data_IF_625830213738
#
_entry.id   IF_625830213738
#
_cell.length_a   1.000
_cell.length_b   1.000
_cell.length_c   1.000
_cell.angle_alpha   90.00
_cell.angle_beta   90.00
_cell.angle_gamma   90.00
#
_symmetry.space_group_name_H-M   'P 1'
#
loop_
_entity.id
_entity.type
_entity.pdbx_description
1 polymer ?
#
# COMPACT_ATOMS: atom_id res chain seq x y z
N UNK A 1 7.71 -6.01 5.50
CA UNK A 1 8.89 -5.74 5.37
C UNK A 1 10.09 -6.59 6.24
N UNK A 2 10.62 -6.99 5.38
CA UNK A 2 11.97 -8.24 5.32
C UNK A 2 13.11 -8.06 5.94
N UNK A 3 13.68 -8.90 7.10
CA UNK A 3 15.02 -8.86 7.03
C UNK A 3 15.94 -9.45 6.06
N UNK A 4 16.87 -8.76 5.82
CA UNK A 4 17.65 -9.47 4.25
C UNK A 4 17.79 -11.12 4.46
N UNK A 5 17.28 -12.07 5.53
CA UNK A 5 17.62 -13.04 5.99
C UNK A 5 16.00 -13.82 5.07
N UNK A 6 14.93 -12.83 5.24
CA UNK A 6 13.96 -12.97 4.96
C UNK A 6 13.86 -13.12 3.25
N UNK A 7 14.11 -11.84 2.57
CA UNK A 7 14.52 -12.17 1.30
C UNK A 7 15.27 -12.90 0.38
N UNK A 8 16.44 -13.20 1.68
CA UNK A 8 17.14 -14.22 1.11
C UNK A 8 16.47 -16.47 0.93
N UNK A 9 15.91 -16.63 2.04
CA UNK A 9 14.75 -17.45 2.85
C UNK A 9 13.22 -17.29 1.28
N UNK A 10 13.38 -16.24 1.27
CA UNK A 10 12.02 -16.59 0.18
C UNK A 10 12.49 -16.37 -1.38
N UNK A 11 13.67 -15.76 -1.66
CA UNK A 11 14.39 -16.23 -3.09
C UNK A 11 15.11 -17.79 -3.16
N UNK A 12 15.54 -18.62 -2.11
CA UNK A 12 16.11 -19.63 -1.79
C UNK A 12 15.19 -20.80 -2.11
N UNK A 13 13.36 -20.40 -1.43
CA UNK A 13 12.37 -21.44 -1.30
C UNK A 13 11.62 -21.18 -2.75
N UNK A 14 12.02 -20.29 -3.18
CA UNK A 14 11.76 -20.02 -4.96
C UNK A 14 12.28 -20.75 -5.80
N UNK A 15 13.53 -20.84 -5.75
CA UNK A 15 14.50 -20.90 -6.86
C UNK A 15 14.69 -22.47 -6.60
N UNK A 16 14.64 -23.56 -5.67
CA UNK A 16 14.49 -24.60 -4.90
C UNK A 16 13.57 -25.12 -4.33
N UNK A 17 12.36 -24.89 -4.13
CA UNK A 17 11.35 -25.29 -2.87
C UNK A 17 11.94 -26.96 -2.41
N UNK A 18 12.95 -27.58 -3.02
CA UNK A 18 13.56 -29.08 -2.53
C UNK A 18 14.97 -28.90 -1.28
N UNK A 19 15.33 -27.82 -1.19
CA UNK A 19 15.92 -27.23 -0.78
C UNK A 19 17.46 -28.07 -0.87
N UNK A 20 17.30 -28.67 -1.51
CA UNK A 20 19.00 -29.46 -2.28
C UNK A 20 20.31 -28.33 -2.11
N UNK A 21 20.25 -27.49 -3.03
CA UNK A 21 21.08 -26.30 -3.94
C UNK A 21 21.31 -25.71 -2.21
N UNK A 22 20.24 -25.24 -1.40
CA UNK A 22 20.63 -24.42 -0.42
C UNK A 22 20.92 -24.99 0.93
N UNK A 23 20.89 -26.53 1.19
CA UNK A 23 20.99 -27.33 2.02
C UNK A 23 21.94 -26.85 3.67
N UNK A 24 22.93 -26.09 3.02
CA UNK A 24 23.92 -25.51 3.70
C UNK A 24 23.57 -23.73 4.58
N UNK A 25 22.59 -23.51 3.72
CA UNK A 25 22.23 -22.03 3.76
C UNK A 25 21.09 -22.53 4.97
N UNK A 26 20.08 -23.73 4.59
CA UNK A 26 18.78 -23.73 5.57
C UNK A 26 19.63 -24.56 7.00
N UNK A 27 20.39 -25.08 7.08
CA UNK A 27 21.29 -25.93 8.45
C UNK A 27 21.74 -24.58 9.00
N UNK A 28 22.23 -23.59 8.46
CA UNK A 28 22.89 -22.60 9.16
C UNK A 28 22.02 -21.53 9.68
N UNK A 29 20.66 -21.35 8.87
CA UNK A 29 19.84 -19.99 9.66
C UNK A 29 18.87 -21.32 10.65
N UNK A 30 18.61 -22.10 10.68
CA UNK A 30 18.06 -22.96 11.52
C UNK A 30 18.71 -23.33 12.63
N UNK A 31 20.23 -23.18 12.67
CA UNK A 31 21.37 -23.64 13.98
C UNK A 31 21.56 -22.12 14.43
N UNK A 32 21.41 -21.11 13.67
CA UNK A 32 22.48 -19.81 13.76
C UNK A 32 21.45 -18.69 13.33
N UNK A 33 20.00 -18.43 14.29
CA UNK A 33 19.38 -17.08 12.90
C UNK A 33 19.61 -16.25 13.31
N UNK A 34 20.52 -15.86 13.89
CA UNK A 34 21.39 -14.73 14.00
C UNK A 34 22.59 -14.19 13.32
N UNK A 35 22.62 -15.29 12.18
CA UNK A 35 24.46 -14.99 12.11
C UNK A 35 24.07 -14.69 10.32
N UNK A 36 25.69 -14.24 9.70
CA UNK A 36 25.50 -13.47 8.13
C UNK A 36 25.24 -14.79 7.84
N UNK A 37 24.55 -14.97 6.33
CA UNK A 37 24.05 -15.92 6.12
C UNK A 37 24.58 -15.76 4.06
N UNK A 38 25.02 -14.74 4.10
CA UNK A 38 25.69 -14.43 2.74
C UNK A 38 26.17 -15.23 1.71
N UNK A 39 27.07 -15.73 2.33
CA UNK A 39 27.85 -16.94 2.08
C UNK A 39 27.30 -18.02 1.64
N UNK A 40 27.01 -19.10 2.46
CA UNK A 40 26.11 -20.38 1.82
C UNK A 40 25.04 -19.82 0.99
N UNK A 41 24.06 -19.06 1.55
CA UNK A 41 22.86 -18.44 0.20
C UNK A 41 23.78 -18.07 -0.99
N UNK A 42 24.38 -17.26 -1.11
CA UNK A 42 25.36 -17.24 -2.81
C UNK A 42 25.53 -18.05 -3.56
N UNK A 43 26.11 -19.38 -2.80
CA UNK A 43 26.71 -20.52 -2.98
C UNK A 43 25.88 -21.57 -3.43
N UNK A 44 24.61 -21.51 -2.71
CA UNK A 44 23.75 -21.92 -3.15
C UNK A 44 22.47 -21.65 -4.28
N UNK A 45 22.76 -20.02 -3.98
CA UNK A 45 21.94 -19.05 -5.48
C UNK A 45 22.83 -19.68 -6.85
N UNK A 46 24.27 -19.74 -6.40
CA UNK A 46 24.87 -19.95 -8.13
C UNK A 46 24.76 -21.76 -8.31
N UNK A 47 24.92 -22.43 -7.37
CA UNK A 47 23.93 -24.05 -7.66
C UNK A 47 22.79 -24.12 -8.42
N UNK A 48 22.07 -23.54 -7.50
CA UNK A 48 20.72 -23.82 -7.80
C UNK A 48 20.24 -22.93 -10.14
N UNK A 49 20.83 -21.86 -9.98
CA UNK A 49 20.71 -21.73 -11.27
C UNK A 49 21.86 -22.25 -12.08
N UNK A 50 23.13 -22.49 -11.57
CA UNK A 50 23.75 -23.31 -12.78
C UNK A 50 24.14 -22.16 -14.08
N UNK A 51 23.46 -22.28 -15.12
CA UNK A 51 23.65 -21.93 -16.66
C UNK A 51 22.51 -21.27 -16.87
N UNK A 52 21.16 -21.28 -16.06
CA UNK A 52 20.00 -20.66 -16.50
C UNK A 52 20.50 -19.06 -15.65
N UNK A 53 19.57 -18.33 -16.59
CA UNK A 53 19.02 -16.96 -15.96
C UNK A 53 18.56 -16.67 -15.32
N UNK A 54 18.24 -16.00 -14.09
CA UNK A 54 16.95 -15.34 -13.03
C UNK A 54 16.23 -14.26 -13.55
N UNK A 55 15.22 -13.82 -12.80
CA UNK A 55 14.36 -12.37 -13.37
C UNK A 55 13.93 -12.25 -11.38
N UNK A 56 14.43 -11.48 -10.91
CA UNK A 56 14.13 -11.15 -9.55
C UNK A 56 13.06 -9.60 -9.91
N UNK A 57 12.46 -9.81 -9.37
CA UNK A 57 10.66 -8.44 -9.22
C UNK A 57 10.65 -8.01 -7.93
N UNK A 58 11.44 -6.79 -7.81
CA UNK A 58 10.95 -6.22 -6.51
C UNK A 58 9.84 -5.01 -6.73
N UNK A 59 8.44 -5.31 -6.54
CA UNK A 59 7.47 -4.68 -6.87
C UNK A 59 6.92 -3.47 -5.44
N UNK A 60 6.73 -2.58 -5.56
CA UNK A 60 6.24 -1.67 -4.53
C UNK A 60 7.41 -0.85 -3.42
N UNK A 61 8.81 -0.96 -4.22
CA UNK A 61 10.06 -1.14 -3.62
C UNK A 61 10.60 0.15 -2.37
N UNK A 62 9.32 1.17 -3.39
CA UNK A 62 9.81 2.36 -2.42
C UNK A 62 9.49 2.29 -0.97
N UNK A 63 8.42 0.57 -0.21
CA UNK A 63 7.86 0.30 0.39
C UNK A 63 9.35 0.08 1.50
N UNK A 64 10.78 -0.04 0.84
CA UNK A 64 12.09 -0.94 1.32
C UNK A 64 13.04 0.93 1.57
N UNK A 65 12.62 1.83 1.08
CA UNK A 65 12.99 2.78 1.39
C UNK A 65 12.25 3.14 3.25
N UNK A 66 12.99 3.04 4.31
CA UNK A 66 13.21 3.41 5.45
C UNK A 66 12.92 4.95 5.30
N UNK A 67 12.08 6.10 5.85
CA UNK A 67 12.28 7.43 5.66
C UNK A 67 11.57 7.69 4.94
N UNK A 68 9.73 7.83 5.17
CA UNK A 68 9.00 8.70 4.48
C UNK A 68 9.11 9.80 4.70
N UNK A 69 9.70 10.12 6.09
CA UNK A 69 9.90 11.84 6.81
C UNK A 69 11.08 12.42 6.33
N UNK A 70 10.79 13.64 6.91
CA UNK A 70 11.93 14.19 6.90
C UNK A 70 13.51 14.02 7.32
N UNK A 71 14.80 14.60 6.59
CA UNK A 71 15.41 14.11 6.89
C UNK A 71 15.95 14.94 8.94
N UNK A 72 15.39 15.48 9.14
CA UNK A 72 14.85 16.45 10.46
C UNK A 72 14.73 15.02 11.35
N UNK A 73 13.48 14.24 10.88
CA UNK A 73 12.93 12.94 11.83
C UNK A 73 14.27 11.70 12.07
N UNK A 74 14.41 11.91 11.10
CA UNK A 74 15.85 11.07 11.14
C UNK A 74 16.54 11.20 11.60
N UNK A 75 17.24 12.39 11.30
CA UNK A 75 18.36 12.93 12.23
C UNK A 75 18.05 12.79 13.84
N UNK A 76 16.68 13.49 14.61
CA UNK A 76 15.84 13.32 15.85
C UNK A 76 15.53 11.46 16.13
N UNK A 77 15.69 11.18 15.45
CA UNK A 77 15.49 9.68 16.07
C UNK A 77 16.74 8.50 15.96
N UNK A 78 17.98 9.01 15.53
CA UNK A 78 19.21 8.64 14.87
C UNK A 78 19.18 7.61 14.33
N UNK A 79 18.30 7.27 13.38
CA UNK A 79 17.72 6.41 12.48
C UNK A 79 18.93 5.83 11.13
N UNK A 80 19.82 4.78 11.65
CA UNK A 80 21.15 5.33 10.97
C UNK A 80 20.62 4.15 9.30
N UNK A 81 21.85 4.39 8.19
CA UNK A 81 21.28 3.25 7.69
C UNK A 81 21.74 1.71 7.62
N UNK A 82 22.04 1.61 9.16
CA UNK A 82 22.22 0.07 9.64
C UNK A 82 20.68 -0.44 10.11
N UNK A 83 19.59 0.93 10.16
CA UNK A 83 18.27 0.02 10.24
C UNK A 83 17.65 0.01 9.49
N UNK A 84 17.69 -0.20 8.53
CA UNK A 84 17.06 -0.73 6.91
C UNK A 84 17.74 -1.68 6.46
N UNK A 85 17.73 -3.16 7.20
CA UNK A 85 18.73 -4.45 6.69
C UNK A 85 18.62 -4.99 5.12
N UNK A 86 17.41 -4.79 4.90
CA UNK A 86 16.71 -4.86 3.70
C UNK A 86 17.26 -4.22 2.45
N UNK A 87 17.51 -2.72 2.70
CA UNK A 87 18.21 -2.22 2.17
C UNK A 87 19.28 -2.32 1.74
N UNK A 88 20.15 -2.34 2.60
CA UNK A 88 21.48 -2.90 2.63
C UNK A 88 21.84 -3.61 1.98
N UNK A 89 21.11 -4.93 1.85
CA UNK A 89 21.56 -6.19 1.32
C UNK A 89 20.60 -5.34 -0.29
N UNK A 90 20.14 -4.84 -0.60
CA UNK A 90 19.72 -4.71 -2.27
C UNK A 90 20.80 -3.97 -2.39
N UNK A 91 21.43 -2.47 -2.03
CA UNK A 91 22.15 -2.09 -2.49
C UNK A 91 23.99 -2.77 -2.80
N UNK A 92 23.87 -3.54 -1.74
CA UNK A 92 25.61 -4.41 -1.34
C UNK A 92 25.50 -5.74 -2.23
N UNK A 93 24.49 -6.36 -1.97
CA UNK A 93 24.53 -7.61 -2.19
C UNK A 93 24.08 -8.01 -3.54
N UNK A 94 22.85 -7.53 -4.09
CA UNK A 94 22.03 -7.93 -5.84
C UNK A 94 23.01 -7.92 -6.36
N UNK A 95 23.92 -6.98 -6.46
CA UNK A 95 25.10 -6.57 -7.60
C UNK A 95 26.12 -8.14 -7.74
N UNK A 96 25.76 -9.07 -6.64
CA UNK A 96 26.60 -10.26 -6.62
C UNK A 96 26.04 -11.51 -7.09
N UNK A 97 24.69 -11.49 -7.65
CA UNK A 97 24.03 -12.82 -8.11
C UNK A 97 24.44 -12.77 -9.03
N UNK A 98 24.85 -13.99 -10.06
CA UNK A 98 25.31 -14.61 -11.50
C UNK A 98 23.87 -14.78 -12.28
N UNK A 99 24.16 -13.84 -13.02
CA UNK A 99 22.92 -14.77 -14.25
C UNK A 99 21.23 -13.89 -13.85
N UNK A 100 21.95 -13.05 -13.28
CA UNK A 100 20.38 -12.32 -12.87
C UNK A 100 20.18 -10.92 -12.71
N UNK A 101 19.07 -10.80 -14.15
CA UNK A 101 18.21 -9.35 -14.00
C UNK A 101 17.44 -8.90 -13.00
N UNK A 102 17.72 -7.72 -12.78
CA UNK A 102 16.77 -7.39 -11.84
C UNK A 102 15.76 -6.20 -11.88
N UNK A 103 14.60 -6.35 -11.65
CA UNK A 103 13.45 -5.23 -12.21
C UNK A 103 12.70 -5.11 -10.51
N UNK A 104 13.05 -3.59 -10.65
CA UNK A 104 12.61 -2.42 -9.30
C UNK A 104 11.41 -2.02 -9.79
N UNK A 105 10.50 -2.21 -9.41
CA UNK A 105 9.61 -1.39 -9.93
C UNK A 105 8.96 -0.18 -8.38
N UNK A 106 8.59 1.18 -8.30
CA UNK A 106 8.37 1.87 -7.20
C UNK A 106 8.28 3.05 -7.83
N UNK A 107 6.92 3.72 -6.51
CA UNK A 107 6.34 5.02 -7.20
C UNK A 107 7.91 5.98 -6.15
N UNK A 108 7.65 7.48 -6.80
CA UNK A 108 8.30 8.48 -6.99
C UNK A 108 8.26 9.06 -4.80
N UNK A 109 9.24 8.74 -4.49
CA UNK A 109 9.12 9.59 -2.94
C UNK A 109 9.41 11.10 -3.15
N UNK A 110 9.33 11.67 -1.84
CA UNK A 110 9.46 13.07 -1.63
C UNK A 110 10.94 13.16 -1.33
N UNK A 111 11.88 12.17 -1.25
CA UNK A 111 13.40 12.06 -1.03
C UNK A 111 13.69 11.68 -2.14
N UNK A 112 13.12 11.19 -2.68
CA UNK A 112 14.38 10.36 -4.33
C UNK A 112 14.95 9.06 -3.75
N UNK A 113 15.10 9.05 -2.66
CA UNK A 113 16.76 8.40 -2.34
C UNK A 113 17.05 7.41 -2.70
N UNK A 114 15.78 6.19 -3.26
CA UNK A 114 15.86 5.04 -4.00
C UNK A 114 16.92 5.04 -4.90
N UNK A 115 16.30 6.10 -5.86
CA UNK A 115 16.65 6.62 -7.05
C UNK A 115 17.77 6.60 -7.35
N UNK A 116 18.55 7.74 -6.34
CA UNK A 116 19.78 8.28 -6.20
C UNK A 116 20.89 7.15 -5.53
N UNK A 117 20.23 5.94 -4.72
CA UNK A 117 21.33 5.37 -4.09
C UNK A 117 21.39 4.17 -4.88
N UNK A 118 20.67 3.86 -5.78
CA UNK A 118 20.82 2.68 -6.58
C UNK A 118 21.52 2.89 -7.63
N UNK A 119 21.48 4.22 -8.32
CA UNK A 119 22.59 4.58 -9.25
C UNK A 119 24.06 5.05 -8.28
N UNK A 120 24.03 5.07 -7.67
CA UNK A 120 24.80 5.33 -6.70
C UNK A 120 26.26 3.85 -6.13
N UNK A 121 24.91 2.88 -5.86
CA UNK A 121 25.54 1.37 -5.46
C UNK A 121 26.13 0.59 -6.99
N UNK A 122 25.29 1.16 -8.27
CA UNK A 122 25.62 -0.07 -9.13
C UNK A 122 25.60 0.82 -10.42
N UNK A 123 25.37 2.15 -10.67
CA UNK A 123 26.53 3.13 -11.27
C UNK A 123 25.76 2.48 -13.27
N UNK A 124 25.91 2.56 -13.98
CA UNK A 124 25.62 2.45 -15.62
C UNK A 124 25.11 0.69 -15.21
N UNK A 125 25.07 0.21 -14.35
CA UNK A 125 24.12 -1.42 -14.44
C UNK A 125 22.88 -0.77 -14.53
N UNK A 126 22.71 0.35 -14.02
CA UNK A 126 21.01 0.80 -13.34
C UNK A 126 20.19 1.23 -15.01
N UNK A 127 19.21 0.64 -15.25
CA UNK A 127 18.30 1.56 -16.19
C UNK A 127 17.63 1.77 -15.88
N UNK A 128 17.05 3.14 -15.85
CA UNK A 128 15.98 3.65 -15.12
C UNK A 128 15.36 4.43 -16.29
N UNK A 129 13.68 3.77 -15.82
CA UNK A 129 12.60 3.83 -17.01
C UNK A 129 11.43 4.32 -16.45
N UNK A 130 11.16 5.68 -16.41
CA UNK A 130 9.84 6.62 -16.03
C UNK A 130 8.58 6.02 -16.84
N UNK A 131 7.78 5.31 -15.96
CA UNK A 131 6.71 4.93 -16.71
C UNK A 131 5.35 5.62 -16.58
N UNK A 132 5.13 6.78 -16.96
CA UNK A 132 4.32 7.71 -17.56
C UNK A 132 2.96 6.98 -17.66
N UNK A 133 1.59 7.96 -17.37
CA UNK A 133 0.27 7.29 -17.75
C UNK A 133 0.56 7.49 -19.32
N UNK A 134 -0.41 6.34 -19.81
CA UNK A 134 -0.85 5.85 -21.10
C UNK A 134 -0.45 7.55 -21.80
N UNK A 135 -0.27 7.59 -22.94
CA UNK A 135 -0.42 8.76 -24.36
C UNK A 135 -1.62 8.12 -24.80
N UNK A 136 -2.14 9.29 -25.63
CA UNK A 136 -3.31 9.10 -26.12
C UNK A 136 -3.19 7.64 -27.52
N UNK A 137 -2.21 7.40 -28.13
CA UNK A 137 -2.11 6.10 -28.66
C UNK A 137 -2.34 4.71 -28.01
N UNK A 138 -1.68 4.75 -26.45
CA UNK A 138 -1.99 3.63 -26.05
C UNK A 138 -3.33 3.43 -25.34
N UNK A 139 -3.80 4.65 -25.15
CA UNK A 139 -5.21 4.97 -24.38
C UNK A 139 -6.13 3.85 -25.94
N UNK A 140 -6.26 4.72 -26.92
CA UNK A 140 -6.96 4.38 -27.75
C UNK A 140 -6.38 2.36 -28.24
N UNK A 141 -5.23 2.04 -28.36
CA UNK A 141 -4.93 0.75 -28.27
C UNK A 141 -5.56 -0.04 -26.63
N UNK A 142 -5.83 0.05 -25.68
CA UNK A 142 -6.50 -0.21 -24.48
C UNK A 142 -7.96 -0.27 -25.15
N UNK A 143 -8.63 1.26 -25.52
CA UNK A 143 -9.99 0.59 -25.85
C UNK A 143 -10.45 -0.45 -26.94
N UNK A 144 -9.01 -0.57 -28.07
CA UNK A 144 -9.60 -1.73 -28.67
C UNK A 144 -9.02 -3.06 -28.41
N UNK A 145 -8.78 -3.19 -27.38
CA UNK A 145 -8.19 -4.38 -26.95
C UNK A 145 -9.31 -5.10 -26.23
N UNK A 146 -10.58 -4.40 -25.84
CA UNK A 146 -12.05 -5.01 -25.80
C UNK A 146 -13.21 -4.88 -26.66
N UNK A 147 -13.70 -5.81 -26.97
CA UNK A 147 -15.34 -5.46 -27.99
C UNK A 147 -15.99 -4.31 -27.97
N UNK A 148 -16.21 -4.42 -26.33
CA UNK A 148 -17.01 -2.47 -25.73
C UNK A 148 -16.29 -1.26 -25.97
N UNK A 149 -14.74 -1.71 -25.72
CA UNK A 149 -14.13 0.04 -26.11
C UNK A 149 -14.02 -0.30 -27.57
N UNK A 150 -13.57 -1.44 -28.25
CA UNK A 150 -13.98 -1.33 -29.88
C UNK A 150 -15.25 -0.32 -30.28
N UNK A 151 -16.10 -1.07 -29.79
CA UNK A 151 -17.33 0.06 -29.93
C UNK A 151 -17.68 1.19 -29.60
N UNK A 152 -17.02 1.73 -28.64
CA UNK A 152 -17.11 3.03 -27.94
C UNK A 152 -15.83 3.92 -28.63
N UNK A 153 -14.84 3.71 -29.27
CA UNK A 153 -13.45 4.13 -29.99
C UNK A 153 -14.21 4.19 -31.64
N UNK A 154 -14.96 3.40 -32.08
CA UNK A 154 -15.47 3.22 -33.78
C UNK A 154 -16.77 4.17 -33.65
N UNK A 155 -17.52 4.05 -32.39
CA UNK A 155 -18.77 5.32 -32.38
C UNK A 155 -18.41 6.46 -32.04
N UNK A 156 -17.48 6.57 -31.19
CA UNK A 156 -17.14 8.15 -30.79
C UNK A 156 -15.17 8.35 -30.86
N UNK A 157 -14.97 8.33 -31.74
CA UNK A 157 -12.78 8.83 -31.33
C UNK A 157 -12.98 10.20 -29.91
N UNK A 158 -14.22 11.42 -30.20
CA UNK A 158 -14.27 11.99 -29.48
C UNK A 158 -14.38 11.57 -28.10
N UNK A 159 -14.85 10.99 -27.56
CA UNK A 159 -14.89 10.61 -26.21
C UNK A 159 -13.73 9.50 -25.48
N UNK A 160 -12.98 8.87 -26.42
CA UNK A 160 -11.65 8.24 -26.35
C UNK A 160 -10.81 9.46 -25.74
N UNK A 161 -10.31 10.49 -26.46
CA UNK A 161 -9.84 11.42 -26.13
C UNK A 161 -10.08 12.15 -24.50
N UNK A 162 -11.43 12.91 -25.02
CA UNK A 162 -12.34 12.86 -22.98
C UNK A 162 -11.75 12.53 -22.16
N UNK A 163 -11.77 11.19 -22.49
CA UNK A 163 -11.12 10.16 -21.65
C UNK A 163 -9.97 10.27 -20.91
N UNK A 164 -9.33 10.20 -21.95
CA UNK A 164 -7.23 10.07 -22.03
C UNK A 164 -7.27 11.75 -21.36
N UNK A 165 -7.67 12.84 -21.59
CA UNK A 165 -7.00 13.86 -21.29
C UNK A 165 -7.70 14.14 -19.82
N UNK A 166 -8.51 13.94 -19.17
CA UNK A 166 -9.46 13.80 -18.19
C UNK A 166 -9.06 13.26 -17.05
N UNK A 167 -8.36 11.66 -17.39
CA UNK A 167 -7.83 10.67 -16.87
C UNK A 167 -6.24 11.31 -16.76
N UNK A 168 -5.94 12.05 -17.83
CA UNK A 168 -4.33 12.63 -17.81
C UNK A 168 -3.68 10.68 -18.45
N UNK A 169 -3.82 9.78 -19.02
CA UNK A 169 -3.67 8.41 -18.98
C UNK A 169 -3.79 8.07 -18.03
N UNK A 170 -4.12 7.76 -17.02
CA UNK A 170 -4.30 7.00 -15.67
C UNK A 170 -4.87 5.59 -15.97
N UNK A 171 -4.30 4.44 -15.99
CA UNK A 171 -5.20 3.77 -16.61
C UNK A 171 -6.31 2.78 -15.81
N UNK A 172 -5.76 2.82 -14.42
CA UNK A 172 -7.26 2.66 -13.76
C UNK A 172 -8.74 3.46 -14.03
N UNK A 173 -7.80 4.89 -14.19
CA UNK A 173 -9.61 5.88 -14.44
C UNK A 173 -9.78 5.62 -15.39
N UNK A 174 -9.05 4.87 -16.66
CA UNK A 174 -9.24 4.72 -18.33
C UNK A 174 -10.32 3.74 -18.09
N UNK A 175 -9.71 2.42 -17.42
CA UNK A 175 -11.02 1.83 -17.26
C UNK A 175 -11.63 1.47 -16.38
N UNK A 176 -12.08 2.48 -16.10
CA UNK A 176 -13.32 2.75 -14.37
C UNK A 176 -14.25 3.49 -15.53
N UNK A 177 -13.88 4.29 -16.58
CA UNK A 177 -14.83 5.12 -17.62
C UNK A 177 -15.03 4.13 -18.06
N UNK A 178 -14.51 3.15 -18.79
CA UNK A 178 -14.64 2.24 -19.97
C UNK A 178 -15.75 0.95 -18.88
N UNK A 179 -15.83 0.35 -17.97
CA UNK A 179 -17.09 0.27 -17.04
C UNK A 179 -18.34 0.61 -16.56
N UNK A 180 -18.51 2.00 -16.52
CA UNK A 180 -19.28 2.89 -16.46
C UNK A 180 -19.98 2.78 -18.29
N UNK A 181 -19.40 3.46 -19.39
CA UNK A 181 -19.85 3.32 -20.57
C UNK A 181 -20.53 2.10 -20.68
N UNK A 182 -20.07 0.66 -20.65
CA UNK A 182 -20.43 -0.88 -20.79
C UNK A 182 -21.95 -0.87 -19.84
N UNK A 183 -21.96 -0.19 -18.71
CA UNK A 183 -23.00 -0.55 -17.80
C UNK A 183 -24.00 1.02 -18.25
N UNK A 184 -23.79 1.16 -19.32
CA UNK A 184 -24.44 2.49 -19.61
C UNK A 184 -24.93 3.74 -18.49
N UNK A 185 -24.22 4.04 -17.67
CA UNK A 185 -24.26 4.80 -16.72
C UNK A 185 -23.27 5.74 -16.91
N UNK A 186 -22.71 6.07 -18.08
CA UNK A 186 -22.61 7.43 -18.53
C UNK A 186 -23.34 8.16 -19.15
N UNK A 187 -22.75 9.51 -18.06
CA UNK A 187 -24.22 10.68 -18.17
C UNK A 187 -22.90 11.69 -19.50
N UNK A 188 -23.56 11.76 -20.70
CA UNK A 188 -22.60 13.08 -21.45
C UNK A 188 -22.73 14.15 -21.21
N UNK A 189 -23.49 14.85 -20.14
CA UNK A 189 -24.26 15.89 -19.56
C UNK A 189 -22.74 16.19 -18.20
N UNK A 190 -22.21 15.02 -18.07
CA UNK A 190 -21.17 15.13 -16.66
C UNK A 190 -20.33 16.44 -17.30
N UNK A 191 -19.81 16.28 -18.37
CA UNK A 191 -18.94 16.66 -19.82
C UNK A 191 -19.56 17.28 -20.70
N UNK A 192 -20.13 18.69 -20.67
CA UNK A 192 -20.36 19.37 -21.75
C UNK A 192 -19.46 20.18 -22.75
N UNK A 193 -18.00 19.82 -22.22
CA UNK A 193 -16.74 20.70 -22.48
C UNK A 193 -16.30 19.47 -24.04
N UNK A 194 -15.66 20.53 -25.24
CA UNK A 194 -15.56 20.02 -26.09
C UNK A 194 -14.23 19.55 -26.05
N UNK A 195 -13.75 18.36 -27.17
CA UNK A 195 -11.89 17.94 -26.53
C UNK A 195 -11.43 19.49 -27.06
N UNK A 196 -12.05 20.06 -27.81
CA UNK A 196 -10.99 21.65 -28.37
C UNK A 196 -10.63 22.24 -26.90
N UNK A 197 -11.65 22.69 -25.83
CA UNK A 197 -11.90 23.03 -24.85
C UNK A 197 -10.88 22.98 -24.08
N UNK A 198 -11.07 21.32 -24.11
CA UNK A 198 -10.23 20.41 -22.86
C UNK A 198 -8.69 20.33 -23.20
N UNK A 199 -8.22 20.34 -24.37
CA UNK A 199 -6.73 20.58 -25.04
C UNK A 199 -6.00 22.08 -24.83
N UNK A 200 -7.02 23.26 -24.89
CA UNK A 200 -6.59 24.46 -24.79
C UNK A 200 -6.54 24.62 -23.10
N UNK A 201 -7.55 24.51 -22.24
CA UNK A 201 -7.14 24.05 -20.94
C UNK A 201 -5.93 23.56 -20.11
N UNK A 202 -6.15 22.41 -20.56
CA UNK A 202 -4.41 21.75 -20.45
C UNK A 202 -3.42 22.50 -20.79
N UNK A 203 -3.09 23.18 -22.06
CA UNK A 203 -2.31 23.51 -22.86
C UNK A 203 -2.09 24.46 -21.50
N UNK A 204 -3.21 25.75 -21.67
CA UNK A 204 -2.61 27.09 -20.77
C UNK A 204 -2.48 26.34 -19.28
N UNK A 205 -2.83 25.33 -18.49
CA UNK A 205 -2.87 25.02 -16.88
C UNK A 205 -0.99 24.33 -17.34
N UNK A 206 -0.85 23.81 -18.07
CA UNK A 206 0.41 23.55 -18.52
C UNK A 206 1.93 24.42 -18.27
N UNK A 207 1.62 25.96 -19.48
CA UNK A 207 2.24 26.56 -19.32
C UNK A 207 2.00 27.67 -18.47
N UNK A 208 1.35 27.50 -17.36
CA UNK A 208 0.99 28.30 -16.34
C UNK A 208 1.87 27.22 -15.30
N UNK A 209 2.07 26.16 -15.11
CA UNK A 209 2.91 25.40 -14.37
C UNK A 209 4.67 25.50 -14.47
N UNK A 210 4.36 24.79 -16.04
CA UNK A 210 5.92 25.11 -16.27
C UNK A 210 6.56 26.88 -15.71
N UNK A 211 5.58 27.76 -15.99
CA UNK A 211 6.14 29.13 -15.13
C UNK A 211 6.19 29.41 -13.83
N UNK A 212 5.74 28.41 -13.09
CA UNK A 212 5.83 28.16 -11.58
C UNK A 212 4.78 29.56 -11.10
N UNK A 213 3.61 29.23 -11.81
CA UNK A 213 2.46 30.04 -11.54
C UNK A 213 1.32 28.86 -11.21
N UNK A 214 0.42 29.15 -10.60
CA UNK A 214 -0.94 28.43 -10.11
C UNK A 214 -2.46 29.15 -10.44
N UNK A 215 -2.45 30.01 -11.75
CA UNK A 215 -3.56 30.59 -12.01
C UNK A 215 -4.63 30.35 -12.38
N UNK A 216 -5.61 30.94 -12.88
CA UNK A 216 -7.32 30.46 -12.97
C UNK A 216 -7.17 29.54 -14.15
N UNK A 217 -6.40 29.51 -15.47
CA UNK A 217 -6.03 28.15 -15.83
C UNK A 217 -5.66 26.85 -15.18
N UNK A 218 -4.63 27.11 -14.34
CA UNK A 218 -4.01 25.42 -13.45
C UNK A 218 -5.48 25.43 -12.68
N UNK A 219 -6.20 26.07 -12.03
CA UNK A 219 -7.24 26.27 -11.03
C UNK A 219 -8.33 25.33 -11.95
N UNK A 220 -8.86 26.03 -13.14
CA UNK A 220 -10.25 25.07 -13.30
C UNK A 220 -9.68 24.03 -14.52
N UNK A 221 -8.62 23.94 -14.77
CA UNK A 221 -7.99 22.37 -15.48
C UNK A 221 -7.92 21.00 -14.11
N UNK A 222 -7.36 21.90 -12.80
CA UNK A 222 -7.69 20.50 -11.76
C UNK A 222 -8.89 20.33 -11.36
N UNK A 223 -9.67 21.51 -11.23
CA UNK A 223 -11.46 21.77 -11.18
C UNK A 223 -12.07 20.36 -11.61
N UNK A 224 -11.65 20.48 -13.63
CA UNK A 224 -12.18 19.62 -14.29
C UNK A 224 -12.30 18.32 -14.28
N UNK A 225 -10.60 18.31 -13.58
CA UNK A 225 -10.16 16.81 -13.98
C UNK A 225 -10.83 16.40 -12.13
N UNK A 226 -11.02 16.82 -11.31
CA UNK A 226 -11.08 16.44 -9.69
C UNK A 226 -12.68 16.19 -10.01
N UNK A 227 -13.50 16.87 -11.06
CA UNK A 227 -14.93 16.71 -11.16
C UNK A 227 -15.02 15.43 -11.77
N UNK A 228 -14.26 15.22 -12.93
CA UNK A 228 -14.23 13.66 -13.81
C UNK A 228 -13.93 12.93 -12.09
N UNK A 229 -12.72 12.90 -11.54
CA UNK A 229 -12.23 11.84 -10.33
C UNK A 229 -13.91 11.73 -10.13
N UNK A 230 -14.30 12.32 -9.13
CA UNK A 230 -15.52 12.67 -8.54
C UNK A 230 -16.86 12.18 -8.61
N UNK A 231 -17.21 12.50 -10.24
CA UNK A 231 -18.44 11.23 -11.34
C UNK A 231 -17.65 9.65 -11.44
N UNK A 232 -16.54 9.86 -11.94
CA UNK A 232 -16.54 8.33 -11.84
C UNK A 232 -16.17 7.24 -10.91
N UNK A 233 -16.19 8.11 -9.53
CA UNK A 233 -16.48 7.69 -8.05
C UNK A 233 -18.01 7.56 -7.88
N UNK A 234 -18.50 8.29 -8.07
CA UNK A 234 -19.46 8.69 -7.98
C UNK A 234 -21.30 7.37 -8.27
N UNK A 235 -20.33 6.72 -9.56
CA UNK A 235 -20.94 6.22 -10.10
C UNK A 235 -21.42 4.44 -9.17
N UNK A 236 -20.22 4.66 -8.34
CA UNK A 236 -19.88 3.35 -7.62
C UNK A 236 -21.38 3.29 -6.68
N UNK A 237 -22.12 4.29 -6.50
CA UNK A 237 -23.21 4.46 -6.07
C UNK A 237 -24.57 4.48 -6.70
N UNK A 238 -24.10 4.47 -7.99
CA UNK A 238 -25.46 3.94 -8.58
C UNK A 238 -25.20 2.34 -9.26
N UNK A 239 -24.16 1.87 -9.19
CA UNK A 239 -24.42 0.20 -8.65
C UNK A 239 -25.64 -0.47 -8.29
N UNK A 240 -26.35 -1.43 -8.88
CA UNK A 240 -27.02 -2.02 -8.02
C UNK A 240 -26.93 -2.92 -6.87
N UNK A 241 -27.54 -2.10 -5.85
CA UNK A 241 -28.09 -2.87 -4.57
C UNK A 241 -28.10 -3.76 -4.44
N UNK A 242 -26.98 -4.71 -3.66
CA UNK A 242 -25.95 -4.21 -2.74
C UNK A 242 -24.30 -4.21 -3.09
N UNK A 243 -24.40 -4.36 -4.20
CA UNK A 243 -22.67 -4.25 -4.96
C UNK A 243 -22.15 -3.07 -4.51
N UNK A 244 -22.93 -1.65 -4.94
CA UNK A 244 -22.46 -0.66 -4.25
C UNK A 244 -22.13 -0.24 -2.82
N UNK A 245 -22.60 -1.01 -2.00
CA UNK A 245 -22.21 -1.38 -0.68
C UNK A 245 -21.05 -1.95 -0.22
N UNK A 246 -21.12 -3.15 -0.89
CA UNK A 246 -20.10 -4.15 -1.06
C UNK A 246 -18.47 -3.27 -1.25
N UNK A 247 -18.83 -2.60 -2.24
CA UNK A 247 -17.80 -1.48 -2.93
C UNK A 247 -16.96 -0.62 -1.33
N UNK A 248 -18.55 -0.03 -1.07
CA UNK A 248 -18.23 1.10 0.31
C UNK A 248 -17.04 0.07 1.03
N UNK A 249 -17.60 -1.21 1.67
CA UNK A 249 -16.90 -1.74 3.29
C UNK A 249 -15.53 -2.17 2.23
N UNK A 250 -15.65 -3.12 1.12
CA UNK A 250 -14.42 -3.41 0.60
C UNK A 250 -12.97 -2.02 0.68
N UNK A 251 -13.51 -1.03 0.53
CA UNK A 251 -13.13 0.39 0.44
C UNK A 251 -12.52 0.52 1.92
N UNK A 252 -12.85 0.09 3.07
CA UNK A 252 -12.52 0.73 4.17
C UNK A 252 -11.97 -0.73 4.91
N UNK A 253 -11.91 -1.46 4.18
CA UNK A 253 -11.03 -2.82 4.63
C UNK A 253 -9.54 -2.47 3.72
N UNK A 254 -9.51 -1.34 3.94
CA UNK A 254 -7.39 -1.45 3.20
C UNK A 254 -6.78 -3.02 3.58
N UNK A 255 -6.89 -3.57 4.44
CA UNK A 255 -5.89 -4.80 4.41
C UNK A 255 -6.09 -5.51 3.75
N UNK A 256 -7.32 -5.54 2.74
CA UNK A 256 -8.00 -6.82 2.08
C UNK A 256 -9.13 -7.10 3.15
N UNK A 257 -9.97 -7.58 1.85
CA UNK A 257 -11.61 -8.00 2.12
C UNK A 257 -11.47 -9.42 1.36
N UNK A 258 -12.96 -10.28 2.21
CA UNK A 258 -13.22 -11.59 2.03
C UNK A 258 -14.72 -11.62 2.40
N UNK A 259 -14.92 -12.49 1.68
CA UNK A 259 -16.78 -12.92 1.89
C UNK A 259 -17.19 -12.75 3.31
N UNK A 260 -16.10 -13.26 4.50
CA UNK A 260 -16.38 -13.49 5.67
C UNK A 260 -16.20 -11.94 6.53
N UNK A 261 -15.80 -11.17 6.38
CA UNK A 261 -15.47 -10.05 6.97
C UNK A 261 -16.64 -8.99 6.60
N UNK A 262 -16.96 -9.43 4.95
CA UNK A 262 -17.71 -8.46 4.41
C UNK A 262 -19.38 -9.43 4.53
N UNK A 263 -19.60 -10.05 4.76
CA UNK A 263 -20.35 -10.83 5.79
C UNK A 263 -20.97 -10.31 6.78
N UNK A 264 -20.29 -9.93 8.03
CA UNK A 264 -20.07 -9.36 8.90
C UNK A 264 -20.41 -8.12 8.85
N UNK A 265 -19.63 -7.12 7.81
CA UNK A 265 -20.02 -5.55 7.54
C UNK A 265 -21.06 -5.29 7.09
N UNK A 266 -21.59 -6.09 6.20
CA UNK A 266 -22.88 -6.09 5.67
C UNK A 266 -24.88 -6.29 6.44
N UNK A 267 -24.01 -7.23 7.25
CA UNK A 267 -24.68 -7.67 8.31
C UNK A 267 -26.21 -9.24 7.62
N UNK A 268 -25.12 -9.71 6.55
CA UNK A 268 -25.88 -10.62 5.39
C UNK A 268 -25.48 -11.69 5.36
N UNK A 269 -25.59 -12.59 5.08
CA UNK A 269 -25.26 -14.05 5.29
C UNK A 269 -24.25 -14.63 4.16
N UNK A 270 -23.14 -15.30 4.11
CA UNK A 270 -21.93 -15.67 3.72
C UNK A 270 -22.00 -16.07 2.36
N UNK A 271 -23.22 -16.76 2.49
CA UNK A 271 -23.30 -17.38 1.06
C UNK A 271 -23.68 -15.90 0.11
N UNK A 272 -24.77 -15.35 0.60
CA UNK A 272 -25.13 -14.15 -0.52
C UNK A 272 -23.89 -13.28 -0.60
N UNK A 273 -23.09 -13.08 0.33
CA UNK A 273 -21.87 -12.39 0.25
C UNK A 273 -21.22 -12.92 -0.55
N UNK A 274 -20.74 -14.27 -0.64
CA UNK A 274 -19.89 -14.66 -1.70
C UNK A 274 -20.41 -14.75 -2.91
N UNK A 275 -21.38 -14.59 -3.60
CA UNK A 275 -21.94 -14.50 -4.89
C UNK A 275 -21.73 -12.90 -4.89
N UNK A 276 -21.72 -12.14 -4.03
CA UNK A 276 -21.51 -10.69 -3.98
C UNK A 276 -19.67 -10.49 -4.50
N UNK A 277 -19.12 -11.10 -3.60
CA UNK A 277 -17.47 -11.27 -4.04
C UNK A 277 -17.44 -11.82 -5.52
N UNK A 278 -18.27 -12.67 -5.85
CA UNK A 278 -18.37 -12.92 -7.32
C UNK A 278 -17.88 -11.70 -7.97
N UNK A 279 -19.45 -11.10 -8.03
CA UNK A 279 -19.57 -9.71 -8.76
C UNK A 279 -19.13 -8.42 -8.46
N UNK A 280 -18.11 -8.62 -7.68
CA UNK A 280 -16.98 -7.61 -7.06
C UNK A 280 -15.63 -7.95 -8.14
N UNK A 281 -15.75 -8.84 -8.11
CA UNK A 281 -14.11 -9.53 -8.75
C UNK A 281 -14.36 -9.38 -10.37
N UNK A 282 -15.49 -8.98 -11.10
CA UNK A 282 -15.85 -8.27 -12.33
C UNK A 282 -15.55 -7.25 -12.61
N UNK A 283 -15.62 -6.35 -11.18
CA UNK A 283 -14.85 -5.19 -11.32
C UNK A 283 -13.25 -4.89 -11.96
N UNK A 284 -13.15 -3.76 -13.03
CA UNK A 284 -11.54 -3.46 -13.28
C UNK A 284 -11.09 -2.98 -12.28
N UNK A 285 -11.41 -2.55 -10.96
CA UNK A 285 -10.42 -2.07 -10.03
C UNK A 285 -10.49 -2.88 -9.23
N UNK A 286 -11.35 -4.04 -8.78
CA UNK A 286 -11.27 -5.09 -7.57
C UNK A 286 -10.13 -6.25 -8.34
N UNK A 287 -8.96 -6.25 -7.16
CA UNK A 287 -8.37 -7.25 -7.68
C UNK A 287 -8.47 -8.34 -7.04
N UNK A 288 -8.22 -9.85 -7.12
CA UNK A 288 -8.50 -11.26 -6.90
C UNK A 288 -7.59 -11.78 -5.99
N UNK A 289 -7.80 -12.18 -5.10
CA UNK A 289 -6.77 -12.89 -4.49
C UNK A 289 -5.93 -13.80 -4.79
N UNK A 290 -4.75 -13.42 -4.07
CA UNK A 290 -3.21 -13.82 -4.06
C UNK A 290 -3.12 -14.78 -3.65
N UNK A 291 -2.13 -16.16 -3.90
CA UNK A 291 -1.66 -16.82 -2.89
C UNK A 291 -1.05 -16.66 -1.73
N UNK A 292 -1.74 -17.09 -0.92
CA UNK A 292 -1.44 -16.65 0.35
C UNK A 292 -1.88 -15.64 0.80
N UNK A 293 -2.92 -14.80 0.29
CA UNK A 293 -3.60 -14.11 1.09
C UNK A 293 -4.70 -14.15 1.32
N UNK A 294 -4.98 -15.14 2.50
CA UNK A 294 -6.54 -16.03 2.76
C UNK A 294 -7.00 -15.82 1.99
N UNK A 295 -7.94 -15.84 0.67
CA UNK A 295 -8.66 -15.42 0.03
C UNK A 295 -8.95 -13.84 0.23
N UNK A 296 -8.39 -13.23 0.64
CA UNK A 296 -8.30 -11.61 0.60
C UNK A 296 -8.36 -11.54 -0.87
N UNK A 297 -9.27 -10.37 -1.59
CA UNK A 297 -9.09 -9.13 -2.57
C UNK A 297 -9.22 -8.16 -1.66
N UNK A 298 -8.42 -7.25 -2.99
CA UNK A 298 -7.81 -6.05 -2.78
C UNK A 298 -8.84 -5.23 -3.45
N UNK A 299 -8.78 -3.88 -3.46
CA UNK A 299 -9.24 -2.60 -4.15
C UNK A 299 -7.93 -2.82 -5.04
N UNK A 300 -8.16 -1.69 -6.13
CA UNK A 300 -6.46 -1.04 -6.66
C UNK A 300 -6.58 -0.11 -5.92
N UNK A 301 -5.23 0.12 -5.80
CA UNK A 301 -4.38 0.89 -4.42
C UNK A 301 -5.25 2.87 -4.68
N UNK A 302 -5.26 3.05 -5.68
CA UNK A 302 -5.89 4.40 -6.14
C UNK A 302 -7.48 4.52 -5.67
N UNK A 303 -7.85 3.29 -5.86
CA UNK A 303 -9.28 3.20 -5.56
C UNK A 303 -9.48 3.64 -4.18
N UNK A 304 -8.66 3.05 -3.17
CA UNK A 304 -8.57 3.61 -1.87
C UNK A 304 -8.51 5.25 -1.85
N UNK A 305 -8.03 5.55 -2.35
CA UNK A 305 -7.66 7.10 -2.04
C UNK A 305 -8.85 8.25 -3.09
N UNK A 306 -8.77 7.59 -3.90
CA UNK A 306 -10.50 8.04 -4.86
C UNK A 306 -11.62 7.87 -3.68
N UNK A 307 -11.92 6.74 -3.07
CA UNK A 307 -13.02 6.39 -2.46
C UNK A 307 -12.94 7.43 -1.12
N UNK A 308 -11.78 7.70 -0.91
CA UNK A 308 -11.49 8.38 0.70
C UNK A 308 -12.01 9.71 -0.08
N UNK A 309 -11.41 10.55 -1.02
CA UNK A 309 -11.53 11.65 -1.09
C UNK A 309 -12.74 12.07 -1.76
N UNK A 310 -13.85 10.94 -2.28
CA UNK A 310 -15.06 11.76 -2.62
C UNK A 310 -15.83 11.06 -2.86
N UNK A 311 -15.94 9.71 -1.71
CA UNK A 311 -17.52 8.68 -0.99
C UNK A 311 -16.87 9.39 0.34
N UNK A 312 -16.04 9.12 1.34
CA UNK A 312 -15.84 8.59 3.02
C UNK A 312 -15.78 10.50 3.42
N UNK A 313 -15.15 11.24 2.48
CA UNK A 313 -14.78 12.44 3.50
C UNK A 313 -16.21 13.59 3.28
N UNK A 314 -17.17 13.08 1.95
CA UNK A 314 -18.25 13.64 2.20
C UNK A 314 -19.45 13.29 2.52
N UNK A 315 -20.04 11.76 1.66
CA UNK A 315 -21.48 11.18 2.41
C UNK A 315 -21.46 10.39 3.11
N UNK A 316 -20.45 9.32 3.30
CA UNK A 316 -20.72 8.13 3.93
C UNK A 316 -19.36 7.69 4.93
N UNK A 317 -19.34 6.83 5.68
CA UNK A 317 -20.31 6.95 6.53
C UNK A 317 -20.99 7.74 8.13
N UNK A 318 -21.99 8.14 8.28
CA UNK A 318 -21.32 9.28 9.19
C UNK A 318 -20.57 8.85 10.61
N UNK A 319 -20.26 9.78 11.68
CA UNK A 319 -19.20 9.30 12.06
C UNK A 319 -19.44 8.04 13.27
N UNK A 320 -20.98 7.59 13.82
CA UNK A 320 -20.74 6.92 14.65
C UNK A 320 -21.36 5.52 14.13
N UNK A 321 -21.29 5.22 12.60
CA UNK A 321 -21.26 3.98 12.10
C UNK A 321 -19.82 3.83 11.28
N UNK A 322 -19.19 5.35 11.13
CA UNK A 322 -17.93 4.51 10.83
C UNK A 322 -17.01 3.65 12.30
N UNK A 323 -17.50 4.57 13.50
CA UNK A 323 -16.71 4.22 14.70
C UNK A 323 -17.41 2.36 15.31
N UNK A 324 -18.82 2.39 14.51
CA UNK A 324 -19.15 0.61 14.62
C UNK A 324 -18.54 -0.23 13.51
N UNK A 325 -17.96 0.45 12.65
CA UNK A 325 -17.61 -0.24 11.40
C UNK A 325 -16.16 -0.75 11.75
N UNK A 326 -15.84 0.55 12.45
CA UNK A 326 -14.11 -0.13 12.71
C UNK A 326 -14.04 -1.06 14.10
N UNK A 327 -14.80 -1.12 15.11
CA UNK A 327 -14.82 -1.75 16.00
C UNK A 327 -15.03 -3.28 15.58
N UNK A 328 -16.11 -3.37 14.77
CA UNK A 328 -16.74 -4.80 13.70
C UNK A 328 -15.63 -5.54 13.04
N UNK A 329 -14.59 -4.54 12.07
CA UNK A 329 -13.31 -4.98 11.63
C UNK A 329 -12.32 -5.41 12.74
N UNK A 330 -11.73 -4.37 13.78
CA UNK A 330 -11.27 -4.64 14.79
C UNK A 330 -11.54 -6.07 15.72
N UNK A 331 -13.12 -6.51 15.93
CA UNK A 331 -13.49 -7.69 16.26
C UNK A 331 -13.40 -9.03 15.79
N UNK A 332 -13.57 -8.81 14.15
CA UNK A 332 -13.27 -9.77 13.22
C UNK A 332 -11.60 -10.34 13.53
N UNK A 333 -10.73 -9.22 13.29
CA UNK A 333 -9.19 -9.65 13.62
C UNK A 333 -9.19 -10.39 14.83
N UNK A 334 -9.39 -9.90 15.79
CA UNK A 334 -9.69 -10.15 17.03
C UNK A 334 -9.89 -11.55 17.46
N UNK A 335 -11.05 -11.98 16.58
CA UNK A 335 -11.40 -13.35 16.56
C UNK A 335 -10.52 -14.38 15.62
N UNK A 336 -9.96 -13.60 15.04
CA UNK A 336 -8.84 -14.61 14.05
C UNK A 336 -7.51 -15.23 14.56
N UNK A 337 -7.38 -13.96 15.35
CA UNK A 337 -5.97 -14.09 16.62
C UNK A 337 -5.92 -14.86 17.14
N UNK A 338 -7.74 -14.97 18.07
CA UNK A 338 -7.60 -16.31 18.76
C UNK A 338 -7.99 -17.37 18.45
N UNK A 339 -8.56 -17.37 17.20
CA UNK A 339 -8.24 -18.70 16.60
C UNK A 339 -7.22 -19.89 16.16
N UNK A 340 -6.07 -18.43 15.85
CA UNK A 340 -4.49 -18.84 15.79
C UNK A 340 -3.93 -19.58 16.67
N UNK A 341 -4.31 -18.98 18.25
CA UNK A 341 -3.67 -19.53 19.85
C UNK A 341 -3.99 -20.46 19.85
N UNK A 342 -5.24 -20.82 19.33
CA UNK A 342 -5.95 -22.45 19.97
C UNK A 342 -5.08 -23.62 18.31
N UNK A 343 -4.81 -22.82 17.78
CA UNK A 343 -3.91 -24.07 16.35
C UNK A 343 -2.47 -23.78 16.55
N UNK A 344 -1.89 -22.51 17.37
CA UNK A 344 -0.12 -22.19 17.86
C UNK A 344 -0.54 -23.44 19.02
N UNK A 345 -1.24 -23.32 19.94
CA UNK A 345 -1.21 -24.39 20.86
C UNK A 345 -1.59 -25.80 20.65
N UNK A 346 -1.98 -26.24 19.31
CA UNK A 346 -2.37 -27.64 19.01
C UNK A 346 -0.97 -28.17 18.34
N UNK A 347 -0.15 -27.42 17.52
CA UNK A 347 0.70 -27.17 16.69
C UNK A 347 1.66 -28.42 17.44
N UNK A 348 2.33 -29.89 16.75
CA UNK A 348 2.76 -30.07 17.59
C UNK A 348 4.93 -30.13 16.78
N UNK A 349 4.34 -29.56 15.95
CA UNK A 349 6.02 -29.48 15.47
C UNK A 349 6.43 -28.00 15.42
N UNK A 350 7.62 -27.63 15.20
CA UNK A 350 8.44 -26.49 15.28
C UNK A 350 7.99 -25.65 14.20
N UNK A 351 7.86 -25.88 12.80
CA UNK A 351 7.98 -25.41 11.60
C UNK A 351 6.52 -24.87 11.67
N UNK A 352 5.55 -25.75 11.66
CA UNK A 352 3.70 -25.68 12.09
C UNK A 352 3.37 -24.40 12.93
N UNK A 353 4.14 -24.39 13.96
CA UNK A 353 4.06 -23.33 15.34
C UNK A 353 4.42 -21.82 14.82
N UNK A 354 5.74 -21.88 14.05
CA UNK A 354 6.20 -20.45 13.48
C UNK A 354 5.57 -20.01 12.93
N UNK A 355 5.12 -20.71 11.41
CA UNK A 355 3.96 -20.54 10.72
C UNK A 355 2.56 -19.64 11.00
N UNK A 356 2.28 -20.91 12.06
CA UNK A 356 1.05 -19.90 12.42
C UNK A 356 1.11 -18.45 13.09
N UNK A 357 2.34 -18.65 14.05
CA UNK A 357 3.21 -17.36 14.97
C UNK A 357 3.44 -16.08 13.93
N UNK A 358 3.74 -16.70 12.95
CA UNK A 358 3.83 -15.51 11.62
C UNK A 358 2.68 -14.93 10.89
N UNK A 359 1.90 -15.38 11.14
CA UNK A 359 0.20 -15.38 10.41
C UNK A 359 -0.93 -14.61 11.32
N UNK A 360 -0.50 -15.02 12.62
CA UNK A 360 -1.31 -14.34 13.76
C UNK A 360 0.13 -12.79 14.05
N UNK A 361 1.01 -12.77 14.18
CA UNK A 361 1.47 -11.69 14.15
C UNK A 361 1.02 -10.51 13.19
N UNK A 362 1.01 -10.74 11.93
CA UNK A 362 0.40 -10.37 10.64
C UNK A 362 -0.61 -9.80 10.55
N UNK A 363 -1.63 -10.39 11.56
CA UNK A 363 -3.03 -10.57 11.96
C UNK A 363 -3.10 -9.10 12.72
N UNK A 364 -2.16 -9.31 13.79
CA UNK A 364 -1.95 -8.27 14.81
C UNK A 364 -1.82 -7.24 14.48
N UNK A 365 -0.89 -6.58 13.33
CA UNK A 365 -0.21 -5.65 12.44
C UNK A 365 -1.21 -5.26 11.90
N UNK A 366 -1.57 -5.91 11.14
CA UNK A 366 -3.19 -5.41 10.11
C UNK A 366 -4.65 -4.81 11.26
N UNK A 367 -5.04 -5.65 12.32
CA UNK A 367 -5.33 -4.68 13.50
C UNK A 367 -5.23 -3.36 13.85
N UNK A 368 -3.87 -3.22 14.10
CA UNK A 368 -3.36 -2.13 14.41
C UNK A 368 -3.69 -1.11 13.69
N UNK A 369 -3.68 -1.17 12.28
CA UNK A 369 -4.00 -0.21 11.29
C UNK A 369 -5.42 0.63 11.91
N UNK A 370 -6.13 -1.12 12.03
CA UNK A 370 -7.81 -0.01 12.31
C UNK A 370 -8.38 0.65 13.43
N UNK A 371 -7.22 0.25 14.93
CA UNK A 371 -7.14 0.72 15.98
C UNK A 371 -6.90 1.87 15.84
N UNK A 372 -5.53 2.15 14.71
CA UNK A 372 -5.06 3.66 14.61
C UNK A 372 -6.40 4.45 13.81
N UNK A 373 -6.96 3.84 13.09
CA UNK A 373 -8.10 4.31 12.37
C UNK A 373 -9.51 4.71 13.46
N UNK A 374 -9.47 4.23 14.64
CA UNK A 374 -10.82 4.01 15.10
C UNK A 374 -10.38 5.11 16.29
N UNK A 375 -9.31 4.73 17.04
CA UNK A 375 -9.19 5.83 17.87
C UNK A 375 -7.32 5.95 17.82
N UNK A 376 -6.65 6.79 17.42
CA UNK A 376 -4.87 7.02 17.89
C UNK A 376 -4.46 6.48 19.21
N UNK A 377 -5.18 7.04 20.30
CA UNK A 377 -4.12 6.98 21.09
C UNK A 377 -4.81 5.18 21.87
N UNK A 378 -5.64 4.63 21.63
CA UNK A 378 -5.54 3.07 21.82
C UNK A 378 -4.72 2.46 20.74
N UNK A 379 -5.00 2.83 19.72
CA UNK A 379 -3.55 2.50 18.05
C UNK A 379 -2.20 2.56 19.04
N UNK A 380 -1.68 3.88 19.38
CA UNK A 380 -0.72 3.82 19.60
C UNK A 380 -0.47 3.18 21.41
N UNK A 381 -1.30 2.88 22.19
CA UNK A 381 -0.88 2.09 23.38
C UNK A 381 -0.95 0.46 23.31
N UNK A 382 -1.65 0.03 21.94
CA UNK A 382 -2.04 -1.66 21.85
C UNK A 382 -0.21 -1.35 20.92
N UNK A 383 0.05 -0.40 19.75
CA UNK A 383 1.20 -0.50 19.01
C UNK A 383 2.89 -0.45 20.06
N UNK A 384 2.73 0.41 21.12
CA UNK A 384 3.25 0.23 22.13
C UNK A 384 3.59 -1.27 22.96
N UNK A 385 2.73 -1.86 23.71
CA UNK A 385 2.65 -3.10 24.00
C UNK A 385 3.23 -4.16 22.93
N UNK A 386 2.85 -3.72 21.79
CA UNK A 386 3.20 -5.41 20.37
C UNK A 386 4.79 -5.12 20.23
N UNK A 387 5.08 -3.51 20.39
CA UNK A 387 6.80 -3.46 19.73
C UNK A 387 7.61 -4.26 21.20
N UNK A 388 7.03 -3.70 22.67
CA UNK A 388 7.93 -4.19 23.36
C UNK A 388 7.84 -5.65 23.60
N UNK A 389 6.78 -6.24 23.22
CA UNK A 389 6.74 -8.07 23.33
C UNK A 389 7.57 -8.29 22.01
N UNK A 390 7.85 -7.30 20.79
CA UNK A 390 8.36 -8.24 19.55
C UNK A 390 10.29 -7.74 20.07
N UNK A 391 10.16 -7.12 20.68
CA UNK A 391 11.64 -6.69 21.02
C UNK A 391 12.29 -7.73 22.30
N UNK A 392 11.15 -7.92 23.02
CA UNK A 392 11.58 -8.83 24.30
C UNK A 392 12.02 -10.31 23.53
N UNK A 393 10.81 -10.99 22.68
CA UNK A 393 11.05 -11.91 21.78
C UNK A 393 12.62 -11.45 20.94
N UNK A 394 12.71 -10.64 20.66
CA UNK A 394 14.08 -10.50 19.33
C UNK A 394 13.21 -10.87 18.10
N UNK A 395 12.00 -10.48 17.83
CA UNK A 395 11.24 -10.58 16.80
C UNK A 395 11.03 -9.80 15.84
N UNK A 396 12.49 -9.48 15.33
CA UNK A 396 12.81 -8.34 14.47
C UNK A 396 11.79 -7.73 13.06
N UNK A 397 11.36 -8.70 12.47
CA UNK A 397 10.53 -8.65 11.34
C UNK A 397 9.20 -8.13 12.27
N UNK A 398 8.33 -8.88 13.10
CA UNK A 398 6.72 -7.71 13.72
C UNK A 398 7.39 -6.96 13.86
N UNK A 399 8.41 -6.52 14.98
CA UNK A 399 9.07 -4.85 14.87
C UNK A 399 8.88 -4.18 13.76
N UNK A 400 9.47 -4.70 12.73
CA UNK A 400 9.56 -3.51 11.83
C UNK A 400 8.31 -3.70 11.20
N UNK A 401 6.87 -4.83 11.06
CA UNK A 401 5.90 -4.47 10.64
C UNK A 401 5.13 -3.66 11.41
N UNK A 402 5.16 -3.56 12.61
CA UNK A 402 4.33 -2.48 13.99
C UNK A 402 5.00 -1.17 13.52
N UNK A 403 6.00 -1.33 13.48
CA UNK A 403 6.83 0.66 13.02
C UNK A 403 6.34 1.14 11.97
N UNK A 404 6.01 0.10 10.83
CA UNK A 404 5.92 0.79 9.57
C UNK A 404 4.26 1.02 9.16
N UNK A 405 3.37 0.52 10.42
CA UNK A 405 1.90 0.36 10.60
C UNK A 405 1.84 1.87 11.57
N UNK A 406 2.53 2.18 12.56
CA UNK A 406 2.77 3.38 13.13
C UNK A 406 3.27 4.66 12.14
N UNK A 407 4.12 4.18 11.52
CA UNK A 407 4.75 5.35 10.74
C UNK A 407 4.33 6.15 9.60
N UNK A 408 2.96 4.46 8.77
CA UNK A 408 2.27 4.83 7.95
C UNK A 408 0.61 5.86 8.66
N UNK A 409 0.44 6.01 9.86
CA UNK A 409 -0.91 6.46 10.30
C UNK A 409 0.48 8.10 10.40
N UNK A 410 0.96 7.83 11.40
CA UNK A 410 1.38 9.11 11.42
C UNK A 410 1.88 10.40 10.06
N UNK A 411 2.24 10.06 8.98
CA UNK A 411 2.94 10.67 7.78
C UNK A 411 1.74 10.40 6.90
N UNK A 412 0.52 9.83 6.55
CA UNK A 412 -0.42 9.61 5.81
C UNK A 412 -1.30 10.08 5.95
N UNK A 413 -2.18 9.84 7.62
CA UNK A 413 -3.19 9.98 7.91
C UNK A 413 -3.39 11.41 9.33
N UNK A 414 -2.31 11.22 10.16
CA UNK A 414 -2.44 12.30 10.95
C UNK A 414 -2.89 13.55 10.42
N UNK A 415 -2.17 13.97 9.46
CA UNK A 415 -2.52 15.19 8.24
C UNK A 415 -3.40 15.08 7.61
N UNK A 416 -4.02 13.97 6.86
CA UNK A 416 -5.45 13.81 6.33
C UNK A 416 -6.40 14.51 7.13
N UNK A 417 -6.41 14.00 8.40
CA UNK A 417 -7.83 14.45 9.44
C UNK A 417 -7.30 15.87 10.01
N UNK A 418 -7.01 17.00 9.35
CA UNK A 418 -6.18 17.54 10.59
C UNK A 418 -5.81 18.90 9.21
N UNK A 419 -5.86 18.90 8.32
CA UNK A 419 -5.60 20.17 7.48
C UNK A 419 -6.92 21.36 7.19
N UNK A 420 -6.59 22.33 7.56
CA UNK A 420 -7.65 23.84 7.04
C UNK A 420 -7.19 23.96 5.80
N UNK A 421 -7.72 24.52 5.26
CA UNK A 421 -7.45 25.72 4.07
C UNK A 421 -8.42 25.06 2.77
N UNK A 422 -9.63 24.97 2.51
CA UNK A 422 -10.52 25.16 1.41
C UNK A 422 -11.95 25.55 1.81
N UNK A 423 -12.41 26.58 1.62
CA UNK A 423 -13.00 27.92 2.06
C UNK A 423 -14.41 27.67 1.79
N UNK A 424 -15.28 26.16 1.71
CA UNK A 424 -16.50 25.81 1.99
C UNK A 424 -16.87 25.28 3.16
N UNK A 425 -18.07 26.16 4.15
CA UNK A 425 -18.22 25.77 5.23
C UNK A 425 -19.54 24.36 4.75
N UNK A 426 -19.64 23.17 5.45
CA UNK A 426 -20.29 22.60 5.58
C UNK A 426 -20.16 21.34 6.22
N UNK A 427 -18.68 21.10 7.19
CA UNK A 427 -18.42 19.72 7.02
C UNK A 427 -18.26 19.54 8.75
N UNK A 428 -18.36 18.51 9.40
CA UNK A 428 -18.51 18.61 11.27
C UNK A 428 -16.74 18.36 11.03
N UNK A 429 -16.14 19.23 11.41
CA UNK A 429 -14.81 19.01 12.31
C UNK A 429 -14.63 17.77 13.24
N UNK A 430 -13.62 17.04 12.82
CA UNK A 430 -12.79 16.10 13.59
C UNK A 430 -12.40 16.97 14.86
N UNK A 431 -13.00 17.56 15.82
CA UNK A 431 -11.98 18.10 16.61
C UNK A 431 -11.18 17.36 16.70
N UNK A 432 -9.28 17.77 16.78
CA UNK A 432 -8.49 17.28 17.13
C UNK A 432 -7.24 18.73 18.54
N UNK A 433 -7.85 18.30 19.50
CA UNK A 433 -7.61 18.57 20.35
C UNK A 433 -5.89 18.71 20.25
N UNK A 434 -5.10 17.91 19.43
CA UNK A 434 -3.96 17.46 18.79
C UNK A 434 -3.17 17.78 17.60
N UNK A 435 -4.43 18.41 16.82
CA UNK A 435 -3.85 19.59 16.09
C UNK A 435 -3.99 21.00 16.00
N UNK A 436 -4.36 21.80 16.64
CA UNK A 436 -4.92 22.83 16.99
C UNK A 436 -3.63 24.12 16.62
N UNK A 437 -2.51 23.55 16.59
CA UNK A 437 -1.37 24.43 16.39
C UNK A 437 -0.39 24.07 15.07
N UNK A 438 -1.24 23.97 13.91
CA UNK A 438 -0.27 23.95 12.48
C UNK A 438 0.74 23.03 12.15
N UNK A 439 1.37 23.23 13.01
CA UNK A 439 2.56 21.91 12.98
C UNK A 439 2.12 20.56 13.92
N UNK A 440 1.97 19.45 13.91
CA UNK A 440 2.01 18.44 14.27
C UNK A 440 3.23 18.49 15.25
N UNK A 441 2.88 19.37 16.74
CA UNK A 441 3.97 19.24 17.78
C UNK A 441 3.71 18.14 18.30
N UNK A 442 4.47 17.32 17.51
CA UNK A 442 4.99 15.79 17.84
C UNK A 442 4.88 15.70 20.11
N UNK A 443 3.83 15.24 19.85
CA UNK A 443 3.60 14.87 21.70
C UNK A 443 5.06 14.51 22.44
N UNK A 444 5.71 15.68 23.02
CA UNK A 444 7.14 15.27 23.37
C UNK A 444 6.89 14.30 24.31
N UNK A 445 6.04 13.42 24.74
CA UNK A 445 5.99 12.07 25.70
C UNK A 445 5.82 10.90 24.55
N UNK A 446 5.19 11.15 22.70
CA UNK A 446 5.80 10.08 22.26
C UNK A 446 7.15 10.22 21.54
N UNK A 447 7.62 11.02 21.29
CA UNK A 447 8.68 11.09 21.13
C UNK A 447 9.58 11.05 22.13
N UNK A 448 9.93 10.94 23.33
CA UNK A 448 10.42 10.35 24.35
C UNK A 448 10.26 8.86 24.39
N UNK A 449 8.94 8.61 24.19
CA UNK A 449 8.78 6.92 24.49
C UNK A 449 9.32 6.39 22.89
N UNK A 450 9.24 6.78 22.13
CA UNK A 450 9.59 6.32 20.71
C UNK A 450 11.13 6.38 20.88
N UNK A 451 12.11 7.22 21.62
CA UNK A 451 13.48 7.36 21.79
C UNK A 451 13.65 6.35 22.66
N UNK A 452 13.22 6.20 24.35
CA UNK A 452 13.45 4.90 25.15
C UNK A 452 13.34 3.97 24.40
N UNK A 453 12.34 3.40 23.75
CA UNK A 453 12.25 2.24 23.04
C UNK A 453 12.95 2.31 22.23
N UNK A 454 13.62 3.18 21.52
CA UNK A 454 14.56 2.94 20.72
C UNK A 454 15.99 2.81 21.09
N UNK A 455 16.21 2.82 22.52
CA UNK A 455 17.66 2.78 23.30
C UNK A 455 17.43 1.26 23.61
N UNK A 456 15.72 1.29 24.42
CA UNK A 456 15.62 -0.65 24.74
C UNK A 456 16.07 -1.28 23.65
N UNK A 457 15.70 -0.94 22.32
CA UNK A 457 16.28 -2.47 21.24
C UNK A 457 17.23 -2.89 21.07
N UNK A 458 18.54 -1.41 21.07
CA UNK A 458 19.87 -1.65 21.02
C UNK A 458 20.69 -2.60 22.31
N UNK A 459 19.51 -2.50 23.12
CA UNK A 459 19.95 -2.34 24.27
C UNK A 459 19.34 -4.10 24.33
N UNK A 460 18.39 -4.95 23.95
CA UNK A 460 17.86 -6.18 23.20
C UNK A 460 18.45 -6.69 22.57
N UNK A 461 19.03 -5.71 21.45
CA UNK A 461 19.81 -6.43 20.45
C UNK A 461 21.42 -6.51 20.47
N UNK A 462 21.39 -6.47 22.08
CA UNK A 462 23.38 -6.29 22.36
C UNK A 462 23.79 -5.74 21.38
N UNK A 463 23.85 -4.34 21.02
CA UNK A 463 24.52 -3.25 20.29
C UNK A 463 24.44 -2.19 20.97
N UNK A 464 24.90 -2.17 22.07
CA UNK A 464 25.26 -1.37 23.52
C UNK A 464 25.94 -0.05 22.76
N UNK A 465 26.69 -0.21 21.56
CA UNK A 465 27.58 1.10 21.37
C UNK A 465 26.44 1.96 20.49
N UNK A 466 25.47 1.66 20.24
CA UNK A 466 24.18 2.58 19.41
C UNK A 466 23.10 2.96 20.33
N UNK A 467 22.94 2.18 21.77
CA UNK A 467 22.32 2.56 22.54
C UNK A 467 22.82 3.64 23.81
N UNK A 468 24.05 4.23 23.51
CA UNK A 468 24.95 4.95 24.06
C UNK A 468 24.99 6.24 23.35
#
# INVERSE_FOLDING_TARGET
>A
MHSHQVLEATIAQHLDPNRKAFEEYWEQREKYPQAELWKPFLAGYTAALGKRRSVLRFDTAERLEYERDSQEVLDDCEVTELDAPSWRWLLRRIGDLPNTTILIAARPTSTGLLRQRLLDAHGDRVLLLEIAGFTLGETEAYFQATEFGRQVADESVEMVEKIHLLAGGRPILIALALDWLARGMWDSRLYPVSVAELRTGKTQAQAEEEAGQHGEAWQQWHKTRQQFEAVLVGQIRRLATPLDIAVCYAALCRKGCNAAILSRLMGIGEKETSGLVEELLELSFVKPPRPGSHGLFFLHDEMYDLMEKYVWLVDWPDYHEQERLDEEIISWYSEQISALDESIRAARDWWGKNRLRREQQLLMTERLYYQFDADPRLGYREYSHLDEEAIARREHEWDTWLRNEALWFTSHRAWRRGKQGSTDADYPRRDPAWLQLGKVARSPAVDYDNRRRWVTRYIARNEMEKAA
#
